data_IF_883128856023
#
_entry.id   IF_883128856023
#
_cell.length_a   1.000
_cell.length_b   1.000
_cell.length_c   1.000
_cell.angle_alpha   90.00
_cell.angle_beta   90.00
_cell.angle_gamma   90.00
#
_symmetry.space_group_name_H-M   'P 1'
#
loop_
_entity.id
_entity.type
_entity.pdbx_description
1 polymer ?
#
# COMPACT_ATOMS: atom_id res chain seq x y z
N UNK A 1 5.61 -13.53 36.70
CA UNK A 1 6.07 -12.76 36.15
C UNK A 1 5.45 -12.16 35.18
N UNK A 2 5.81 -10.74 35.15
CA UNK A 2 4.89 -9.54 34.82
C UNK A 2 5.74 -9.12 33.67
N UNK A 3 5.61 -8.68 32.38
CA UNK A 3 5.93 -8.80 31.19
C UNK A 3 6.29 -7.31 31.41
N UNK A 4 7.78 -7.01 30.67
CA UNK A 4 8.53 -5.84 30.79
C UNK A 4 8.31 -4.70 29.80
N UNK A 5 7.48 -3.91 29.99
CA UNK A 5 7.25 -2.98 28.89
C UNK A 5 8.46 -2.29 28.39
N UNK A 6 8.43 -2.43 27.03
CA UNK A 6 9.63 -1.75 26.51
C UNK A 6 9.81 -0.15 26.28
N UNK A 7 10.71 0.87 26.19
CA UNK A 7 10.60 1.88 26.68
C UNK A 7 10.44 2.47 24.51
N UNK A 8 9.70 3.68 24.44
CA UNK A 8 9.81 4.37 23.07
C UNK A 8 11.11 4.38 22.45
N UNK A 9 10.68 3.74 21.28
CA UNK A 9 12.03 3.78 20.49
C UNK A 9 11.76 5.13 20.05
N UNK A 10 12.81 6.63 20.45
CA UNK A 10 13.11 7.88 19.60
C UNK A 10 13.83 7.39 18.24
N UNK A 11 13.31 7.88 17.46
CA UNK A 11 13.78 8.19 16.06
C UNK A 11 14.04 9.44 15.51
N UNK A 12 15.31 9.82 15.68
CA UNK A 12 15.54 11.91 15.01
C UNK A 12 16.08 11.11 13.69
N UNK A 13 15.18 12.10 12.77
CA UNK A 13 15.14 12.05 11.61
C UNK A 13 16.00 13.36 11.03
N UNK A 14 17.08 13.79 10.42
CA UNK A 14 17.53 14.88 10.60
C UNK A 14 16.95 15.12 8.82
N UNK A 15 16.48 16.90 9.15
CA UNK A 15 15.82 17.69 7.88
C UNK A 15 16.77 17.60 6.51
N UNK A 16 16.60 16.71 5.29
CA UNK A 16 17.17 16.68 3.84
C UNK A 16 17.64 18.25 3.92
N UNK A 17 17.31 19.43 3.74
CA UNK A 17 17.51 20.74 3.52
C UNK A 17 18.26 21.51 4.25
N UNK A 18 19.03 20.97 5.43
CA UNK A 18 19.85 21.57 6.34
C UNK A 18 21.35 21.64 5.54
N UNK A 19 21.68 22.86 4.71
CA UNK A 19 23.29 23.26 4.81
C UNK A 19 23.81 23.07 5.82
N UNK A 20 24.49 21.81 5.72
CA UNK A 20 25.84 21.87 7.17
C UNK A 20 26.33 22.83 7.21
N UNK A 21 26.35 24.02 7.44
CA UNK A 21 27.23 24.88 8.11
C UNK A 21 27.92 23.91 9.26
N UNK A 22 29.37 23.71 8.99
CA UNK A 22 30.32 23.31 10.33
C UNK A 22 29.86 24.10 11.89
N UNK A 23 30.13 25.03 11.58
CA UNK A 23 30.03 26.24 12.81
C UNK A 23 28.55 27.04 13.19
N UNK A 24 27.80 26.57 12.55
CA UNK A 24 26.18 26.49 13.01
C UNK A 24 25.60 25.00 14.02
N UNK A 25 25.31 25.75 15.31
CA UNK A 25 24.77 24.47 16.27
C UNK A 25 23.86 24.55 15.38
N UNK A 26 22.98 22.55 15.56
CA UNK A 26 22.14 21.98 14.71
C UNK A 26 20.76 23.04 15.52
N UNK A 27 19.86 23.65 15.03
CA UNK A 27 18.63 24.44 15.31
C UNK A 27 17.61 22.92 15.32
N UNK A 28 16.86 22.68 16.24
CA UNK A 28 15.85 21.87 15.97
C UNK A 28 14.44 22.62 16.53
N UNK A 29 13.51 22.14 15.32
CA UNK A 29 12.18 22.49 15.04
C UNK A 29 11.20 21.85 15.55
N UNK A 30 10.42 22.26 16.89
CA UNK A 30 10.02 21.21 17.40
C UNK A 30 8.00 21.86 16.86
N UNK A 31 7.46 21.05 16.10
CA UNK A 31 6.50 20.81 15.68
C UNK A 31 4.85 19.94 16.25
N UNK A 32 4.40 20.85 17.20
CA UNK A 32 3.45 20.19 17.79
C UNK A 32 2.78 19.80 17.23
N UNK A 33 1.86 17.99 16.46
CA UNK A 33 0.73 18.17 15.64
C UNK A 33 -0.32 17.78 16.73
N UNK A 34 -1.27 17.79 16.42
CA UNK A 34 -2.73 17.24 17.12
C UNK A 34 -3.55 16.35 16.61
N UNK A 35 -4.08 15.50 17.36
CA UNK A 35 -4.29 13.98 16.87
C UNK A 35 -5.33 14.03 15.82
N UNK A 36 -6.08 14.98 15.74
CA UNK A 36 -7.11 15.50 14.67
C UNK A 36 -6.14 15.76 13.06
N UNK A 37 -5.07 16.77 13.24
CA UNK A 37 -4.21 16.68 12.00
C UNK A 37 -3.83 15.40 11.45
N UNK A 38 -2.78 14.85 12.33
CA UNK A 38 -2.37 13.61 12.27
C UNK A 38 -3.53 12.41 11.67
N UNK A 39 -4.63 12.50 11.99
CA UNK A 39 -5.59 11.94 11.71
C UNK A 39 -5.87 11.88 10.24
N UNK A 40 -6.27 13.34 9.94
CA UNK A 40 -6.22 14.00 8.61
C UNK A 40 -5.37 13.82 7.62
N UNK A 41 -4.14 13.77 8.11
CA UNK A 41 -3.02 13.43 6.58
C UNK A 41 -2.45 11.45 6.68
N UNK A 42 -3.47 10.96 7.72
CA UNK A 42 -3.61 9.88 7.69
C UNK A 42 -4.26 9.41 6.64
N UNK A 43 -5.89 10.12 6.43
CA UNK A 43 -7.16 9.96 6.03
C UNK A 43 -7.05 10.45 4.21
N UNK A 44 -5.72 11.65 3.97
CA UNK A 44 -5.66 12.09 2.94
C UNK A 44 -4.87 11.16 2.66
N UNK A 45 -3.63 10.45 3.37
CA UNK A 45 -3.04 9.02 2.09
C UNK A 45 -3.54 7.96 1.88
N UNK A 46 -4.21 7.42 2.71
CA UNK A 46 -5.14 6.36 2.69
C UNK A 46 -6.08 6.74 1.16
N UNK A 47 -6.52 7.99 0.59
CA UNK A 47 -7.75 8.19 0.15
C UNK A 47 -6.22 8.02 -1.80
N UNK A 48 -5.29 8.68 -1.28
CA UNK A 48 -4.39 8.20 -1.98
C UNK A 48 -4.28 7.06 -3.00
N UNK A 49 -3.59 6.50 -2.18
CA UNK A 49 -3.57 4.72 -1.98
C UNK A 49 -4.80 4.07 -2.39
N UNK A 50 -5.99 4.15 -2.41
CA UNK A 50 -7.36 3.61 -2.53
C UNK A 50 -7.18 4.07 -4.16
N UNK A 51 -7.65 5.46 -4.58
CA UNK A 51 -7.65 5.66 -6.02
C UNK A 51 -6.66 5.18 -6.95
N UNK A 52 -5.28 5.02 -6.87
CA UNK A 52 -4.24 4.70 -7.40
C UNK A 52 -4.70 2.96 -7.39
N UNK A 53 -5.59 2.34 -6.48
CA UNK A 53 -5.42 1.05 -6.39
C UNK A 53 -6.59 0.89 -7.90
N UNK A 54 -7.69 1.76 -7.67
CA UNK A 54 -8.56 1.69 -8.24
C UNK A 54 -8.67 1.84 -9.59
N UNK A 55 -7.59 2.95 -10.11
CA UNK A 55 -7.15 3.32 -11.22
C UNK A 55 -6.11 2.52 -12.50
N UNK A 56 -5.64 1.14 -11.39
CA UNK A 56 -4.89 0.04 -11.72
C UNK A 56 -5.60 -1.24 -12.24
N UNK A 57 -7.21 -1.41 -11.24
CA UNK A 57 -8.18 -2.33 -11.53
C UNK A 57 -8.64 -2.46 -12.69
N UNK A 58 -9.34 -1.10 -13.48
CA UNK A 58 -10.44 -0.47 -14.91
C UNK A 58 -9.41 -1.22 -15.81
N UNK A 59 -8.59 -1.69 -15.55
CA UNK A 59 -8.10 -2.14 -16.71
C UNK A 59 -8.21 -3.93 -16.99
N UNK A 60 -8.44 -4.77 -15.70
CA UNK A 60 -8.24 -6.03 -15.70
C UNK A 60 -9.69 -6.58 -15.27
N UNK A 61 -10.71 -5.34 -15.03
CA UNK A 61 -12.22 -6.12 -14.63
C UNK A 61 -12.95 -5.91 -15.87
N UNK A 62 -12.77 -6.11 -17.32
CA UNK A 62 -13.10 -6.41 -18.26
C UNK A 62 -13.30 -7.89 -18.49
N UNK A 63 -14.63 -8.77 -17.62
CA UNK A 63 -14.96 -9.96 -17.81
C UNK A 63 -15.52 -10.11 -19.07
N UNK A 64 -14.46 -10.05 -19.93
CA UNK A 64 -14.67 -10.98 -21.74
C UNK A 64 -14.51 -12.38 -21.16
N UNK A 65 -15.64 -12.69 -20.71
CA UNK A 65 -15.84 -14.53 -20.55
C UNK A 65 -16.96 -14.95 -21.76
N UNK A 66 -16.06 -14.88 -23.04
CA UNK A 66 -16.47 -15.24 -23.82
C UNK A 66 -16.61 -16.80 -24.30
N UNK A 67 -17.66 -17.05 -24.44
CA UNK A 67 -18.44 -18.26 -25.57
C UNK A 67 -17.35 -19.54 -25.70
N UNK A 68 -16.45 -20.37 -24.73
CA UNK A 68 -16.03 -21.33 -25.07
C UNK A 68 -16.54 -22.44 -25.98
N UNK A 69 -17.30 -22.42 -26.93
CA UNK A 69 -17.58 -23.54 -27.63
C UNK A 69 -17.62 -24.71 -27.43
N UNK A 70 -18.79 -25.53 -26.97
CA UNK A 70 -19.16 -27.05 -26.90
C UNK A 70 -18.46 -27.98 -27.05
N UNK A 71 -18.12 -28.96 -26.50
CA UNK A 71 -16.86 -30.01 -26.72
C UNK A 71 -18.11 -30.77 -27.22
N UNK A 72 -18.23 -31.09 -28.78
CA UNK A 72 -19.10 -32.24 -29.30
C UNK A 72 -18.60 -33.53 -29.01
N UNK A 73 -18.83 -34.19 -28.09
CA UNK A 73 -18.51 -35.57 -27.92
C UNK A 73 -18.72 -36.39 -29.05
N UNK A 74 -17.87 -36.41 -30.12
CA UNK A 74 -17.31 -37.92 -30.98
C UNK A 74 -16.51 -38.58 -30.10
N UNK A 75 -17.11 -39.36 -29.73
CA UNK A 75 -16.48 -41.03 -29.19
C UNK A 75 -17.35 -41.93 -30.51
N UNK A 76 -17.13 -42.37 -31.75
CA UNK A 76 -17.00 -43.48 -32.33
C UNK A 76 -16.14 -44.15 -32.61
N UNK A 77 -15.84 -45.37 -31.63
CA UNK A 77 -15.37 -46.51 -31.88
C UNK A 77 -15.66 -47.78 -31.13
N UNK A 78 -16.23 -49.01 -32.35
CA UNK A 78 -16.77 -49.91 -32.66
C UNK A 78 -15.54 -50.60 -31.79
N UNK A 79 -16.06 -51.48 -30.45
CA UNK A 79 -15.21 -52.66 -30.89
C UNK A 79 -15.70 -54.24 -30.97
N UNK A 80 -14.79 -54.41 -32.03
CA UNK A 80 -15.21 -55.54 -32.82
C UNK A 80 -14.66 -56.92 -31.90
N UNK A 81 -15.24 -57.79 -31.44
CA UNK A 81 -14.83 -58.82 -30.18
C UNK A 81 -14.08 -60.03 -30.79
#
# INVERSE_FOLDING_TARGET
MAPKKAAPKQTTRLNPGATSNPNQAPSTTTTIVINAQLQAMIDQGVNVALVARDANRTVDDSHTSGTGVRRTKRITRECTY
#
